data_IF_166275739371
#
_entry.id   IF_166275739371
#
_cell.length_a   1.000
_cell.length_b   1.000
_cell.length_c   1.000
_cell.angle_alpha   90.00
_cell.angle_beta   90.00
_cell.angle_gamma   90.00
#
_symmetry.space_group_name_H-M   'P 1'
#
loop_
_entity.id
_entity.type
_entity.pdbx_description
1 polymer ?
#
# COMPACT_ATOMS: atom_id res chain seq x y z
N UNK A 1 3.43 10.69 -6.51
CA UNK A 1 1.63 9.72 -5.96
C UNK A 1 1.23 10.60 -4.75
N UNK A 2 1.67 10.14 -3.20
CA UNK A 2 1.27 10.24 -2.43
C UNK A 2 0.63 12.37 -2.08
N UNK A 3 1.61 13.05 -2.89
CA UNK A 3 1.15 14.28 -2.47
C UNK A 3 0.15 14.84 -3.45
N UNK A 4 0.05 14.05 -4.60
CA UNK A 4 -0.96 14.34 -5.80
C UNK A 4 -2.01 13.96 -5.53
N UNK A 5 -2.08 12.75 -5.08
CA UNK A 5 -3.28 12.12 -4.84
C UNK A 5 -3.92 11.96 -3.45
N UNK A 6 -3.05 12.09 -2.23
CA UNK A 6 -3.19 11.74 -0.69
C UNK A 6 -3.27 10.27 -0.53
N UNK A 7 -2.80 9.73 0.68
CA UNK A 7 -2.72 8.28 0.73
C UNK A 7 -3.85 7.68 1.13
N UNK A 8 -5.02 8.16 1.25
CA UNK A 8 -6.71 7.47 1.18
C UNK A 8 -6.83 6.96 -0.06
N UNK A 9 -6.01 7.27 -1.19
CA UNK A 9 -6.19 7.25 -2.67
C UNK A 9 -5.44 6.16 -3.86
N UNK A 10 -4.47 5.67 -2.55
CA UNK A 10 -3.57 4.55 -2.89
C UNK A 10 -3.54 3.14 -2.09
N UNK A 11 -3.24 2.36 -2.73
CA UNK A 11 -3.12 1.07 -2.41
C UNK A 11 -2.39 -0.19 -2.57
N UNK A 12 -1.76 -1.05 -1.81
CA UNK A 12 -0.39 -1.80 -1.95
C UNK A 12 -1.49 -3.16 -2.91
N UNK A 13 -0.34 -3.16 -4.19
CA UNK A 13 -0.93 -5.04 -4.35
C UNK A 13 1.08 -4.96 -4.86
N UNK A 14 1.27 -6.58 -5.11
CA UNK A 14 2.28 -7.47 -5.73
C UNK A 14 2.23 -8.07 -6.38
N UNK A 15 1.03 -7.65 -7.98
CA UNK A 15 1.41 -8.37 -8.94
C UNK A 15 1.55 -10.22 -9.03
N UNK A 16 1.33 -10.96 -8.26
CA UNK A 16 1.32 -12.34 -8.15
C UNK A 16 0.09 -12.67 -8.85
N UNK A 17 0.86 -13.47 -9.81
CA UNK A 17 2.09 -15.03 -9.76
C UNK A 17 3.18 -14.10 -10.93
N UNK A 18 3.07 -12.89 -11.15
CA UNK A 18 3.78 -12.43 -12.20
C UNK A 18 4.74 -11.31 -11.72
N UNK A 19 5.43 -11.28 -10.00
CA UNK A 19 6.19 -10.34 -9.83
C UNK A 19 6.57 -11.44 -7.95
N UNK A 20 7.56 -10.83 -7.33
CA UNK A 20 7.96 -11.62 -6.46
C UNK A 20 7.33 -10.99 -5.12
N UNK A 21 6.35 -11.48 -4.30
CA UNK A 21 5.60 -10.52 -3.13
C UNK A 21 6.43 -10.31 -2.15
N UNK A 22 7.83 -10.93 -1.68
CA UNK A 22 8.30 -10.56 -0.82
C UNK A 22 9.19 -9.20 -0.96
N UNK A 23 9.99 -8.90 -2.58
CA UNK A 23 10.23 -7.84 -3.13
C UNK A 23 9.47 -6.55 -2.34
N UNK A 24 8.08 -6.79 -3.17
CA UNK A 24 6.77 -5.69 -3.26
C UNK A 24 6.57 -5.13 -1.79
N UNK A 25 6.51 -6.55 -1.31
CA UNK A 25 6.36 -6.03 0.76
C UNK A 25 7.33 -5.46 1.15
N UNK A 26 8.36 -5.83 1.22
CA UNK A 26 9.92 -4.91 1.51
C UNK A 26 10.03 -3.47 1.08
N UNK A 27 9.42 -3.28 -0.09
CA UNK A 27 9.64 -2.28 -0.71
C UNK A 27 8.33 -1.27 -0.01
N UNK A 28 7.06 -1.45 0.56
CA UNK A 28 6.53 -0.84 1.32
C UNK A 28 6.70 -0.78 2.40
N UNK A 29 7.35 -1.76 3.14
CA UNK A 29 7.89 -1.43 4.61
C UNK A 29 9.40 -0.67 4.58
N UNK A 30 9.77 -0.59 3.77
CA UNK A 30 11.13 0.47 4.12
C UNK A 30 10.70 1.70 3.01
N UNK A 31 9.50 1.77 2.51
CA UNK A 31 9.45 3.31 1.61
C UNK A 31 9.21 4.71 2.58
N UNK A 32 9.90 5.69 3.02
CA UNK A 32 9.86 7.12 3.71
C UNK A 32 8.74 7.47 3.90
N UNK A 33 7.91 7.20 4.28
CA UNK A 33 6.00 7.41 4.59
C UNK A 33 6.12 7.07 5.99
N UNK A 34 5.28 8.26 6.29
CA UNK A 34 4.39 7.87 7.89
C UNK A 34 4.27 6.72 8.23
N UNK A 35 3.93 5.94 9.50
CA UNK A 35 3.86 4.87 9.75
C UNK A 35 1.93 4.67 9.90
N UNK A 36 1.38 5.73 9.75
CA UNK A 36 -0.44 6.11 9.28
C UNK A 36 -0.37 6.25 7.73
N UNK A 37 0.40 6.53 6.95
CA UNK A 37 0.21 6.13 5.90
C UNK A 37 0.35 5.15 5.65
N UNK A 38 1.74 4.66 5.83
CA UNK A 38 1.62 3.39 5.47
C UNK A 38 0.46 1.85 5.84
N UNK A 39 0.04 2.34 7.05
CA UNK A 39 -1.49 1.25 7.14
C UNK A 39 -2.29 1.64 6.29
N UNK A 40 -2.46 2.60 5.56
CA UNK A 40 -3.72 3.25 4.85
C UNK A 40 -3.10 2.48 3.39
N UNK A 41 -1.98 2.59 2.95
CA UNK A 41 -1.21 2.04 1.70
C UNK A 41 -1.65 0.61 2.17
N UNK A 42 -1.41 0.00 2.76
CA UNK A 42 -0.69 -1.41 3.10
C UNK A 42 -2.33 -2.42 3.34
N UNK A 43 -3.35 -2.06 4.29
CA UNK A 43 -4.66 -2.55 4.33
C UNK A 43 -5.95 -1.71 4.69
N UNK A 44 -5.90 -0.51 5.36
CA UNK A 44 -7.07 0.03 5.57
C UNK A 44 -7.83 0.95 4.29
N UNK A 45 -7.40 1.27 3.24
CA UNK A 45 -7.67 1.62 1.97
C UNK A 45 -8.71 0.62 1.62
N UNK A 46 -8.14 -0.73 1.23
CA UNK A 46 -8.40 -2.13 1.30
C UNK A 46 -9.60 -2.44 1.64
N UNK A 47 -9.77 -2.27 2.87
CA UNK A 47 -10.23 -3.41 4.21
C UNK A 47 -11.97 -2.21 3.58
N UNK A 48 -11.77 -0.61 3.80
CA UNK A 48 -12.80 0.69 3.60
C UNK A 48 -13.92 0.27 2.02
N UNK A 49 -12.36 0.24 1.00
CA UNK A 49 -12.99 0.03 -0.77
C UNK A 49 -14.15 -1.46 -0.69
N UNK A 50 -13.11 -1.96 -0.11
CA UNK A 50 -13.65 -3.99 -0.09
C UNK A 50 -14.99 -4.46 0.88
N UNK A 51 -15.52 -3.35 1.82
CA UNK A 51 -15.94 -3.99 2.66
C UNK A 51 -15.31 -5.26 3.79
N UNK A 52 -14.11 -5.19 3.88
CA UNK A 52 -13.50 -6.23 5.16
C UNK A 52 -13.36 -5.77 6.36
#
# INVERSE_FOLDING_TARGET
ALLALGSEHILFGTDHPFEDMATATEFLRTAPVSEADRAKIAHLNAERLLGL
#
